data_IF_971418022576
#
_entry.id   IF_971418022576
#
_cell.length_a   1.000
_cell.length_b   1.000
_cell.length_c   1.000
_cell.angle_alpha   90.00
_cell.angle_beta   90.00
_cell.angle_gamma   90.00
#
_symmetry.space_group_name_H-M   'P 1'
#
loop_
_entity.id
_entity.type
_entity.pdbx_description
1 polymer ?
#
# COMPACT_ATOMS: atom_id res chain seq x y z
N UNK A 1 -8.78 -13.25 -21.67
CA UNK A 1 -8.45 -12.32 -20.17
C UNK A 1 -8.54 -11.23 -20.06
N UNK A 2 -9.36 -10.59 -18.90
CA UNK A 2 -9.81 -9.12 -18.74
C UNK A 2 -9.45 -8.11 -17.95
N UNK A 3 -8.87 -7.34 -18.18
CA UNK A 3 -8.56 -5.97 -17.26
C UNK A 3 -9.48 -4.80 -16.85
N UNK A 4 -10.16 -4.48 -16.04
CA UNK A 4 -11.07 -3.34 -15.86
C UNK A 4 -10.53 -2.56 -14.78
N UNK A 5 -9.81 -1.16 -15.56
CA UNK A 5 -9.30 -0.41 -14.13
C UNK A 5 -10.78 0.44 -14.03
N UNK A 6 -10.97 0.20 -12.45
CA UNK A 6 -12.21 0.95 -11.88
C UNK A 6 -11.92 2.64 -11.46
N UNK A 7 -10.61 2.51 -10.71
CA UNK A 7 -10.06 4.04 -10.12
C UNK A 7 -8.31 3.82 -10.41
N UNK A 8 -7.72 5.28 -10.76
CA UNK A 8 -5.97 5.38 -10.70
C UNK A 8 -5.63 6.46 -10.43
N UNK A 9 -5.39 6.53 -9.19
CA UNK A 9 -4.63 7.78 -8.79
C UNK A 9 -4.73 8.09 -7.38
N UNK A 10 -3.84 9.58 -6.49
CA UNK A 10 -3.97 9.61 -5.19
C UNK A 10 -5.23 9.77 -4.14
N UNK A 11 -6.29 9.45 -4.73
CA UNK A 11 -7.63 9.05 -4.01
C UNK A 11 -8.06 7.69 -3.99
N UNK A 12 -7.57 6.53 -4.41
CA UNK A 12 -8.21 5.43 -4.80
C UNK A 12 -7.97 4.89 -5.92
N UNK A 13 -7.39 3.89 -5.70
CA UNK A 13 -6.73 2.42 -6.93
C UNK A 13 -7.68 1.37 -6.68
N UNK A 14 -7.53 0.90 -7.77
CA UNK A 14 -8.94 -0.48 -7.86
C UNK A 14 -8.99 -1.00 -8.97
N UNK A 15 -8.39 -2.24 -9.61
CA UNK A 15 -8.59 -2.69 -10.62
C UNK A 15 -8.83 -4.44 -10.57
N UNK A 16 -10.17 -4.62 -11.49
CA UNK A 16 -10.50 -6.16 -11.71
C UNK A 16 -9.64 -6.53 -12.53
N UNK A 17 -9.60 -7.62 -12.57
CA UNK A 17 -8.50 -9.18 -12.97
C UNK A 17 -9.51 -10.19 -13.12
N UNK A 18 -9.84 -10.44 -14.51
CA UNK A 18 -11.16 -11.73 -14.39
C UNK A 18 -11.01 -12.61 -15.92
N UNK A 19 -10.79 -13.99 -15.66
CA UNK A 19 -11.55 -14.65 -16.86
C UNK A 19 -12.41 -15.36 -16.79
N UNK A 20 -13.05 -16.07 -17.59
CA UNK A 20 -14.69 -16.08 -17.80
C UNK A 20 -14.78 -17.03 -16.00
N UNK A 21 -14.05 -17.73 -15.69
CA UNK A 21 -14.37 -18.65 -14.20
C UNK A 21 -14.05 -17.84 -12.82
N UNK A 22 -12.76 -16.57 -12.79
CA UNK A 22 -12.35 -16.30 -11.53
C UNK A 22 -12.35 -14.35 -11.83
N UNK A 23 -12.38 -13.72 -10.96
CA UNK A 23 -12.40 -12.53 -10.82
C UNK A 23 -11.78 -11.84 -9.37
N UNK A 24 -10.94 -11.11 -9.65
CA UNK A 24 -10.15 -10.78 -8.84
C UNK A 24 -9.67 -9.57 -8.70
N UNK A 25 -10.11 -8.34 -7.68
CA UNK A 25 -9.94 -7.03 -7.32
C UNK A 25 -8.60 -6.80 -6.47
N UNK A 26 -7.84 -6.19 -7.21
CA UNK A 26 -6.40 -5.45 -7.05
C UNK A 26 -6.67 -4.29 -6.23
N UNK A 27 -6.36 -4.19 -5.33
CA UNK A 27 -6.81 -3.00 -4.14
C UNK A 27 -8.07 -2.53 -4.22
N UNK A 28 -8.21 -2.18 -3.39
CA UNK A 28 -9.60 -1.38 -2.46
C UNK A 28 -10.07 -0.28 -2.12
N UNK A 29 -9.19 0.89 -2.69
CA UNK A 29 -8.57 2.36 -2.49
C UNK A 29 -9.79 2.99 -2.18
N UNK A 30 -10.98 3.12 -2.58
CA UNK A 30 -12.26 3.81 -2.96
C UNK A 30 -12.86 3.07 -1.43
N UNK A 31 -14.05 3.79 -1.24
CA UNK A 31 -15.08 3.30 -0.06
C UNK A 31 -16.08 2.11 -0.82
N UNK A 32 -16.52 1.50 0.05
CA UNK A 32 -17.07 -0.30 -0.60
C UNK A 32 -18.44 0.38 -1.36
N UNK A 33 -18.74 1.47 -1.17
CA UNK A 33 -20.12 1.93 -2.00
C UNK A 33 -19.64 2.32 -3.61
N UNK A 34 -18.61 3.22 -3.30
CA UNK A 34 -18.19 3.96 -4.47
C UNK A 34 -17.76 2.90 -5.19
N UNK A 35 -16.65 1.62 -4.67
CA UNK A 35 -16.30 0.58 -5.51
C UNK A 35 -17.37 -0.43 -5.88
N UNK A 36 -18.50 -0.88 -5.34
CA UNK A 36 -19.67 -1.63 -5.87
C UNK A 36 -20.21 -0.71 -6.81
N UNK A 37 -20.64 0.75 -7.13
CA UNK A 37 -20.89 1.00 -7.87
C UNK A 37 -20.13 1.72 -9.25
N UNK A 38 -18.76 1.58 -9.21
CA UNK A 38 -17.63 1.72 -10.67
C UNK A 38 -17.80 0.36 -10.62
N UNK A 39 -17.94 -0.75 -10.37
CA UNK A 39 -18.36 -1.93 -11.13
C UNK A 39 -19.60 -2.27 -11.45
N UNK A 40 -20.63 -1.70 -10.69
CA UNK A 40 -21.83 -2.03 -11.80
C UNK A 40 -21.54 -0.40 -13.24
N UNK A 41 -20.94 0.19 -12.85
CA UNK A 41 -21.01 1.48 -14.07
C UNK A 41 -20.17 0.40 -15.53
N UNK A 42 -19.03 -0.39 -14.79
CA UNK A 42 -18.03 -1.05 -15.42
C UNK A 42 -18.83 -2.20 -15.86
N UNK A 43 -19.98 -2.99 -15.64
CA UNK A 43 -20.56 -4.17 -16.12
C UNK A 43 -19.89 -5.07 -14.82
N UNK A 44 -18.94 -4.50 -14.01
CA UNK A 44 -18.16 -6.35 -13.18
C UNK A 44 -19.31 -6.48 -11.89
N UNK A 45 -19.75 -7.83 -11.77
CA UNK A 45 -20.61 -8.12 -11.05
C UNK A 45 -20.16 -8.57 -9.28
N UNK A 46 -20.34 -7.78 -8.24
CA UNK A 46 -18.84 -7.61 -7.55
C UNK A 46 -19.73 -9.18 -6.30
N UNK A 47 -20.22 -9.98 -6.64
CA UNK A 47 -20.69 -11.26 -6.12
C UNK A 47 -19.74 -12.66 -6.57
N UNK A 48 -19.75 -12.28 -7.81
CA UNK A 48 -18.40 -12.74 -8.56
C UNK A 48 -16.84 -12.64 -8.52
N UNK A 49 -16.64 -11.95 -7.44
CA UNK A 49 -15.22 -11.59 -6.53
C UNK A 49 -14.83 -12.44 -6.23
N UNK A 50 -13.64 -13.65 -5.97
CA UNK A 50 -12.93 -14.45 -5.32
C UNK A 50 -12.04 -14.10 -4.58
N UNK A 51 -11.65 -12.74 -4.31
CA UNK A 51 -10.14 -12.48 -3.40
C UNK A 51 -10.24 -11.25 -3.76
N UNK A 52 -9.19 -10.62 -2.79
CA UNK A 52 -8.98 -9.12 -2.58
C UNK A 52 -7.77 -9.04 -2.50
N UNK A 53 -7.17 -8.87 -3.67
CA UNK A 53 -4.99 -8.97 -3.85
C UNK A 53 -4.77 -7.30 -3.41
N UNK A 54 -3.92 -7.06 -1.79
CA UNK A 54 -3.40 -5.87 -1.75
C UNK A 54 -1.98 -5.83 -2.05
N UNK A 55 -1.47 -4.77 -2.90
CA UNK A 55 -0.05 -4.25 -3.08
C UNK A 55 0.91 -3.85 -2.27
N UNK A 56 -0.31 -2.80 -1.16
CA UNK A 56 1.15 -2.32 -0.34
C UNK A 56 -0.29 -1.70 0.44
N UNK A 57 0.20 -1.05 1.62
CA UNK A 57 -1.14 -0.79 2.85
C UNK A 57 -1.24 0.91 2.69
N UNK A 58 -0.96 1.93 1.35
CA UNK A 58 -1.42 3.11 1.64
C UNK A 58 -2.88 3.15 2.00
N UNK A 59 -3.29 4.10 2.07
CA UNK A 59 -5.06 4.79 2.23
C UNK A 59 -5.66 4.54 0.71
N UNK A 60 -4.90 4.99 -0.11
CA UNK A 60 -5.49 5.51 -1.33
C UNK A 60 -5.50 3.23 -2.03
N UNK A 61 -4.86 2.59 -1.52
CA UNK A 61 -4.98 1.39 -1.71
C UNK A 61 -5.63 0.39 -1.00
N UNK A 62 -6.23 0.75 0.20
CA UNK A 62 -7.02 -0.09 0.91
C UNK A 62 -8.40 0.12 1.76
N UNK A 63 -8.64 1.84 1.27
CA UNK A 63 -9.57 2.80 2.09
C UNK A 63 -11.07 1.41 2.09
N UNK A 64 -11.43 0.64 1.02
CA UNK A 64 -12.72 -0.37 1.05
C UNK A 64 -12.28 -1.41 1.91
N UNK A 65 -11.13 -2.10 2.00
CA UNK A 65 -10.92 -2.99 2.45
C UNK A 65 -11.97 -4.05 3.05
N UNK A 66 -11.76 -3.38 4.85
CA UNK A 66 -12.63 -3.96 5.70
C UNK A 66 -14.31 -3.82 5.40
N UNK A 67 -14.86 -3.12 4.93
CA UNK A 67 -16.53 -3.45 4.75
C UNK A 67 -16.70 -4.04 3.52
N UNK A 68 -15.65 -3.76 2.79
CA UNK A 68 -16.07 -4.72 1.22
C UNK A 68 -15.94 -6.38 1.26
N UNK A 69 -14.46 -6.48 1.95
CA UNK A 69 -14.00 -7.67 2.33
C UNK A 69 -15.53 -8.61 3.36
N UNK A 70 -15.87 -8.05 4.51
CA UNK A 70 -16.76 -8.54 5.20
C UNK A 70 -18.04 -8.45 4.51
N UNK A 71 -18.72 -7.65 3.52
CA UNK A 71 -19.87 -7.75 3.16
C UNK A 71 -19.47 -8.89 1.70
N UNK A 72 -18.84 -8.82 1.19
CA UNK A 72 -18.72 -9.87 0.10
C UNK A 72 -18.76 -11.15 0.83
N UNK A 73 -17.82 -11.34 1.99
CA UNK A 73 -17.46 -12.76 2.65
C UNK A 73 -15.96 -12.90 1.96
N UNK A 74 -15.29 -12.28 1.12
CA UNK A 74 -13.50 -12.99 -0.18
C UNK A 74 -12.70 -12.86 1.26
N UNK A 75 -11.75 -13.63 0.57
CA UNK A 75 -10.60 -13.14 1.51
C UNK A 75 -9.80 -12.43 0.95
N UNK A 76 -8.91 -12.20 1.79
CA UNK A 76 -8.03 -10.91 1.35
C UNK A 76 -6.65 -11.42 0.98
N UNK A 77 -5.49 -11.00 0.30
CA UNK A 77 -4.47 -11.79 0.49
C UNK A 77 -3.49 -10.19 0.53
N UNK A 78 -2.34 -10.94 1.29
CA UNK A 78 -1.10 -9.61 1.77
C UNK A 78 -0.22 -10.14 1.70
N UNK A 79 1.25 -9.59 1.62
CA UNK A 79 2.23 -9.80 1.84
C UNK A 79 2.16 -9.64 3.80
N UNK A 80 2.59 -10.29 4.60
CA UNK A 80 2.62 -10.43 6.31
C UNK A 80 3.03 -9.03 6.85
N UNK A 81 3.97 -8.15 6.20
CA UNK A 81 4.60 -7.13 6.56
C UNK A 81 3.33 -5.53 6.06
N UNK A 82 2.91 -6.17 5.28
CA UNK A 82 1.69 -5.03 4.73
C UNK A 82 0.49 -4.97 5.67
N UNK A 83 -0.13 -6.49 5.66
CA UNK A 83 -1.19 -6.84 6.32
C UNK A 83 -0.92 -6.09 8.37
N UNK A 84 0.06 -6.18 8.77
CA UNK A 84 0.83 -6.05 10.30
C UNK A 84 0.78 -4.16 9.83
N UNK A 85 1.58 -3.36 8.96
CA UNK A 85 1.45 -2.20 8.99
C UNK A 85 -0.15 -1.74 8.72
N UNK A 86 -1.63 -2.47 8.03
CA UNK A 86 -2.83 -2.15 7.81
C UNK A 86 -3.37 -2.29 9.68
N UNK A 87 -3.19 -3.22 9.88
CA UNK A 87 -3.52 -3.34 11.12
C UNK A 87 -3.16 -2.55 12.33
N UNK A 88 -1.76 -1.78 12.31
CA UNK A 88 -1.19 -1.14 12.95
C UNK A 88 -2.40 0.49 12.83
N UNK A 89 -2.27 0.63 11.50
CA UNK A 89 -3.36 1.97 11.08
C UNK A 89 -4.22 2.07 11.83
N UNK A 90 -5.22 0.99 12.08
CA UNK A 90 -6.60 0.90 12.29
C UNK A 90 -6.72 0.32 14.06
N UNK A 91 -5.36 -0.15 14.48
CA UNK A 91 -5.20 0.13 15.97
C UNK A 91 -5.21 1.00 16.35
N UNK A 92 -6.04 1.98 17.58
CA UNK A 92 -5.98 3.25 18.32
C UNK A 92 -4.80 2.74 18.95
N UNK A 93 -4.04 3.92 18.39
CA UNK A 93 -2.75 4.22 20.34
C UNK A 93 -2.95 4.51 21.11
N UNK A 94 -2.58 3.90 21.77
CA UNK A 94 -3.19 4.29 23.50
C UNK A 94 -3.08 5.61 24.01
N UNK A 95 -4.25 6.39 23.63
CA UNK A 95 -3.70 7.86 24.14
C UNK A 95 -3.77 7.77 25.43
N UNK A 96 -2.54 7.22 26.01
CA UNK A 96 -1.83 7.47 27.95
C UNK A 96 -1.66 8.71 27.54
N UNK A 97 -1.95 9.76 28.25
CA UNK A 97 -1.70 11.20 28.34
C UNK A 97 -0.41 10.69 29.16
N UNK A 98 0.43 11.96 28.40
CA UNK A 98 1.55 12.24 28.73
C UNK A 98 2.03 11.79 30.50
N UNK A 99 0.98 12.97 30.91
CA UNK A 99 0.76 12.48 32.95
C UNK A 99 0.60 11.10 32.85
N UNK A 100 -0.04 10.54 32.41
CA UNK A 100 -0.32 8.82 32.32
C UNK A 100 0.85 7.75 32.12
N UNK A 101 1.39 8.91 31.54
CA UNK A 101 2.80 7.36 30.85
C UNK A 101 3.81 7.97 32.04
N UNK A 102 4.16 8.94 32.64
CA UNK A 102 4.59 9.57 34.11
C UNK A 102 4.41 8.77 35.41
N UNK A 103 3.36 8.74 35.47
CA UNK A 103 2.94 7.95 36.00
C UNK A 103 3.12 6.24 36.20
N UNK A 104 3.16 5.80 35.13
CA UNK A 104 3.47 4.41 34.27
C UNK A 104 4.88 4.21 34.44
N UNK A 105 5.82 5.28 34.28
CA UNK A 105 7.43 5.02 34.36
C UNK A 105 7.25 5.17 35.65
N UNK A 106 6.70 5.85 36.55
CA UNK A 106 7.03 6.39 38.40
C UNK A 106 6.82 5.00 38.92
N UNK A 107 5.64 4.20 38.49
CA UNK A 107 5.41 2.57 39.16
C UNK A 107 6.73 2.07 38.54
N UNK A 108 6.89 1.67 37.05
CA UNK A 108 7.82 0.61 37.39
C UNK A 108 9.17 1.18 37.54
N UNK A 109 9.41 2.04 37.90
CA UNK A 109 10.27 2.60 38.63
C UNK A 109 10.77 2.42 40.04
N UNK A 110 9.65 2.43 40.73
CA UNK A 110 8.93 2.12 42.31
C UNK A 110 8.99 0.72 42.40
N UNK A 111 8.59 -0.07 41.59
CA UNK A 111 8.29 -1.71 41.65
C UNK A 111 9.96 -2.48 41.11
N UNK A 112 10.96 -1.72 40.32
CA UNK A 112 12.04 -1.95 40.33
C UNK A 112 12.99 -1.48 41.11
N UNK A 113 13.16 -0.61 41.97
CA UNK A 113 13.50 -0.43 44.25
C UNK A 113 13.34 -1.31 44.73
N UNK A 114 11.76 -1.35 44.58
CA UNK A 114 11.74 -2.35 45.58
C UNK A 114 12.00 -3.60 45.55
N UNK A 115 11.31 -4.25 44.58
CA UNK A 115 12.43 -5.79 44.13
C UNK A 115 13.73 -5.60 44.24
N UNK A 116 14.51 -4.37 43.75
CA UNK A 116 16.12 -4.69 44.01
C UNK A 116 16.24 -4.72 45.69
N UNK A 117 15.74 -3.52 46.16
CA UNK A 117 15.62 -3.41 47.55
C UNK A 117 15.26 -5.26 48.62
N UNK A 118 14.15 -5.52 47.83
CA UNK A 118 14.12 -7.19 48.25
C UNK A 118 15.37 -8.23 47.93
N UNK A 119 15.61 -7.88 46.87
CA UNK A 119 16.97 -9.19 46.89
C UNK A 119 18.51 -8.92 47.54
N UNK A 120 18.26 -7.77 48.14
CA UNK A 120 19.59 -7.15 48.92
C UNK A 120 18.84 -7.80 50.24
N UNK A 121 18.29 -8.02 50.84
CA UNK A 121 17.68 -8.79 51.94
C UNK A 121 17.77 -9.79 52.52
N UNK A 122 18.75 -10.66 51.16
CA UNK A 122 18.74 -11.88 51.85
C UNK A 122 20.19 -12.48 52.50
N UNK A 123 19.96 -13.03 53.65
CA UNK A 123 20.68 -12.99 54.51
C UNK A 123 22.43 -13.80 54.11
N UNK A 124 23.30 -13.01 54.28
CA UNK A 124 24.83 -13.54 54.01
C UNK A 124 25.18 -14.49 54.42
N UNK A 125 25.50 -15.62 53.89
CA UNK A 125 26.29 -16.91 54.19
C UNK A 125 27.66 -16.87 55.15
N UNK A 126 28.13 -17.55 55.41
CA UNK A 126 29.26 -17.54 56.59
C UNK A 126 30.41 -17.34 55.74
N UNK A 127 31.09 -16.50 56.29
CA UNK A 127 32.84 -16.25 56.17
C UNK A 127 33.42 -17.31 55.54
N UNK A 128 34.07 -17.86 54.46
CA UNK A 128 35.41 -19.11 55.00
C UNK A 128 36.74 -18.22 54.10
N UNK A 129 37.84 -18.39 54.51
CA UNK A 129 38.70 -17.25 54.35
C UNK A 129 39.38 -17.61 53.32
N UNK A 130 40.56 -16.75 52.75
CA UNK A 130 41.32 -15.96 51.95
C UNK A 130 42.04 -17.07 51.12
N UNK A 131 41.92 -17.52 49.67
CA UNK A 131 43.05 -17.57 49.03
C UNK A 131 43.55 -16.19 47.79
N UNK A 132 44.61 -15.82 48.17
CA UNK A 132 44.71 -14.81 47.23
C UNK A 132 45.49 -15.31 45.77
N UNK A 133 45.23 -14.82 44.61
CA UNK A 133 46.02 -14.68 43.19
C UNK A 133 45.73 -13.94 42.74
N UNK A 134 46.43 -12.84 42.31
CA UNK A 134 47.17 -12.09 41.51
C UNK A 134 46.36 -11.90 39.81
N UNK A 135 46.28 -10.31 40.09
CA UNK A 135 46.26 -9.80 38.52
C UNK A 135 46.38 -10.06 37.06
N UNK A 136 46.14 -9.56 36.18
CA UNK A 136 46.24 -8.98 34.68
C UNK A 136 45.14 -8.44 34.93
N UNK A 137 45.38 -6.91 33.70
CA UNK A 137 44.68 -6.02 33.44
C UNK A 137 44.70 -6.48 31.83
N UNK A 138 43.64 -6.11 31.45
CA UNK A 138 43.31 -6.07 29.94
C UNK A 138 42.17 -4.89 29.38
N UNK A 139 42.18 -3.84 28.78
CA UNK A 139 40.94 -3.08 28.91
C UNK A 139 40.29 -3.42 27.87
N UNK A 140 38.86 -3.15 28.19
CA UNK A 140 37.44 -3.41 27.41
C UNK A 140 37.41 -1.88 26.74
N UNK A 141 37.24 -1.47 25.58
CA UNK A 141 36.70 -0.80 25.04
C UNK A 141 35.02 -0.07 25.21
N UNK A 142 34.66 1.35 25.50
CA UNK A 142 33.25 1.53 25.28
C UNK A 142 32.38 1.78 24.51
N UNK A 143 31.25 0.87 24.40
CA UNK A 143 30.01 1.21 23.61
C UNK A 143 29.25 2.60 23.33
N UNK A 144 29.45 2.65 22.30
CA UNK A 144 29.21 4.05 21.82
C UNK A 144 27.37 4.42 21.87
N UNK A 145 27.35 5.34 22.43
CA UNK A 145 25.93 5.92 22.36
C UNK A 145 24.92 5.59 20.83
N UNK A 146 23.88 5.15 21.17
CA UNK A 146 22.30 4.76 19.88
C UNK A 146 22.33 6.38 19.36
N UNK A 147 22.05 6.45 18.05
CA UNK A 147 21.57 7.29 17.32
C UNK A 147 19.93 7.14 17.80
N UNK A 148 19.94 8.56 17.89
CA UNK A 148 18.37 9.49 17.64
C UNK A 148 17.43 9.07 16.63
N UNK A 149 16.92 8.41 16.38
CA UNK A 149 15.94 8.68 14.92
C UNK A 149 14.62 9.71 15.50
N UNK A 150 14.51 10.65 15.21
CA UNK A 150 13.37 11.80 15.19
C UNK A 150 12.40 11.35 14.43
N UNK A 151 11.39 10.77 14.88
CA UNK A 151 9.99 10.73 13.85
C UNK A 151 8.83 11.83 14.06
N UNK A 152 9.02 12.90 13.39
CA UNK A 152 8.35 13.77 13.03
C UNK A 152 6.90 13.31 12.68
N UNK A 153 6.00 13.81 13.61
CA UNK A 153 5.02 13.54 12.90
C UNK A 153 3.61 14.56 12.59
N UNK A 154 3.19 14.27 10.99
CA UNK A 154 2.72 15.54 10.68
C UNK A 154 1.02 15.11 11.49
N UNK A 155 0.57 16.29 11.80
CA UNK A 155 -0.88 16.54 12.17
C UNK A 155 -1.09 17.80 11.18
N UNK A 156 -1.99 16.95 10.03
CA UNK A 156 -3.02 18.26 9.22
C UNK A 156 -3.92 18.24 9.93
N UNK A 157 -3.94 19.51 10.01
CA UNK A 157 -5.49 20.68 10.90
C UNK A 157 -5.75 20.77 9.27
N UNK A 158 -6.79 20.10 9.01
CA UNK A 158 -7.55 20.58 7.72
C UNK A 158 -9.05 21.21 8.38
N UNK A 159 -9.37 22.61 8.31
CA UNK A 159 -10.61 23.01 8.79
C UNK A 159 -11.33 23.07 7.51
N UNK A 160 -12.60 22.17 8.14
CA UNK A 160 -13.90 22.80 7.75
C UNK A 160 -15.20 23.00 8.44
N UNK A 161 -15.67 24.11 8.33
CA UNK A 161 -16.84 24.82 9.13
C UNK A 161 -17.62 24.01 8.78
N UNK A 162 -18.93 22.99 9.74
CA UNK A 162 -19.66 22.76 10.10
C UNK A 162 -21.03 23.19 9.33
N UNK A 163 -21.70 23.60 8.48
CA UNK A 163 -23.37 24.24 8.47
C UNK A 163 -24.36 23.03 9.71
N UNK A 164 -24.63 24.01 10.26
CA UNK A 164 -25.49 23.05 11.30
C UNK A 164 -26.81 23.29 10.94
N UNK A 165 -27.53 21.98 10.73
CA UNK A 165 -29.08 21.66 10.13
C UNK A 165 -29.40 21.05 11.57
N UNK A 166 -30.14 22.14 12.56
CA UNK A 166 -31.15 21.95 13.71
C UNK A 166 -31.91 20.47 13.18
N UNK A 167 -31.68 19.14 13.43
CA UNK A 167 -33.21 18.57 13.33
C UNK A 167 -33.67 18.59 14.59
N UNK A 168 -34.84 18.70 15.19
CA UNK A 168 -35.65 18.55 16.41
C UNK A 168 -35.70 17.35 16.84
N UNK A 169 -35.26 17.11 18.42
CA UNK A 169 -34.95 15.92 18.81
C UNK A 169 -36.48 15.30 19.29
N UNK A 170 -37.03 13.92 18.84
CA UNK A 170 -38.04 13.41 19.65
C UNK A 170 -38.02 12.78 21.10
N UNK A 171 -38.33 12.55 21.68
CA UNK A 171 -38.43 12.24 23.19
C UNK A 171 -38.56 11.07 23.66
N UNK A 172 -38.83 10.11 23.07
CA UNK A 172 -39.00 8.90 23.18
C UNK A 172 -37.75 7.63 22.47
N UNK A 173 -36.61 7.98 22.23
CA UNK A 173 -36.02 7.07 22.14
C UNK A 173 -35.49 6.00 23.64
N UNK A 174 -36.10 5.38 24.01
CA UNK A 174 -35.03 4.60 25.15
C UNK A 174 -33.28 3.87 24.50
N UNK A 175 -32.54 4.13 25.52
CA UNK A 175 -31.27 3.78 25.86
C UNK A 175 -31.12 2.67 25.40
N UNK A 176 -31.47 1.67 24.42
CA UNK A 176 -30.66 0.35 23.91
C UNK A 176 -28.91 0.33 23.96
N UNK A 177 -28.42 -0.64 24.50
CA UNK A 177 -26.89 -0.16 24.32
C UNK A 177 -26.26 -0.25 23.35
N UNK A 178 -25.77 0.32 22.43
CA UNK A 178 -25.31 0.53 21.58
C UNK A 178 -24.59 -0.67 21.29
N UNK A 179 -24.52 -1.73 20.24
CA UNK A 179 -23.95 -2.69 19.83
C UNK A 179 -22.63 -2.60 19.81
N UNK A 180 -21.70 -3.50 20.51
CA UNK A 180 -20.06 -3.10 20.46
C UNK A 180 -19.74 -2.74 18.91
N UNK A 181 -19.02 -1.97 18.66
CA UNK A 181 -18.22 -1.45 17.87
C UNK A 181 -17.54 -2.72 16.84
N UNK A 182 -17.94 -3.17 16.17
CA UNK A 182 -17.49 -4.49 15.25
C UNK A 182 -15.78 -3.75 15.19
N UNK A 183 -15.06 -5.10 15.27
CA UNK A 183 -13.45 -4.94 15.27
C UNK A 183 -13.15 -4.10 13.93
N UNK A 184 -12.55 -2.74 13.55
CA UNK A 184 -12.20 -2.77 12.60
C UNK A 184 -11.26 -3.25 11.36
N UNK A 185 -10.37 -4.27 12.34
CA UNK A 185 -8.76 -5.76 11.69
C UNK A 185 -9.72 -6.18 11.49
N UNK A 186 -11.18 -6.67 12.03
CA UNK A 186 -11.33 -7.90 11.45
C UNK A 186 -11.77 -8.47 9.78
N UNK A 187 -11.35 -9.29 9.28
CA UNK A 187 -11.41 -9.75 8.11
C UNK A 187 -12.14 -11.16 7.87
N UNK A 188 -12.67 -12.01 6.88
CA UNK A 188 -13.47 -13.18 6.95
C UNK A 188 -12.35 -13.67 6.57
N UNK A 189 -11.03 -13.68 5.85
CA UNK A 189 -9.94 -14.84 5.94
C UNK A 189 -9.05 -13.95 5.01
N UNK A 190 -7.57 -13.92 5.74
CA UNK A 190 -6.61 -13.47 5.57
C UNK A 190 -5.77 -14.82 4.73
N UNK A 191 -4.81 -14.14 3.87
CA UNK A 191 -4.04 -15.37 2.99
C UNK A 191 -3.11 -14.29 2.76
N UNK A 192 -1.50 -15.09 3.35
CA UNK A 192 -0.22 -14.74 2.81
C UNK A 192 0.51 -15.29 1.75
N UNK A 193 0.85 -14.22 0.72
CA UNK A 193 1.64 -14.57 -0.26
C UNK A 193 3.13 -13.80 -0.32
N UNK A 194 3.91 -14.53 -1.01
CA UNK A 194 5.51 -13.39 -0.69
C UNK A 194 6.02 -13.05 -2.03
N UNK A 195 6.99 -11.89 -2.38
CA UNK A 195 7.10 -11.41 -3.65
C UNK A 195 8.43 -12.51 -4.15
N UNK A 196 7.93 -13.08 -5.32
CA UNK A 196 8.49 -13.89 -5.85
C UNK A 196 8.32 -14.98 -6.23
N UNK A 197 7.11 -15.44 -5.52
CA UNK A 197 6.58 -16.76 -5.41
C UNK A 197 5.53 -16.35 -6.04
N UNK A 198 4.86 -17.24 -6.89
CA UNK A 198 3.63 -17.46 -7.60
C UNK A 198 2.67 -18.42 -7.19
N UNK A 199 1.23 -18.29 -7.14
CA UNK A 199 0.12 -19.03 -6.43
C UNK A 199 -0.95 -18.96 -7.49
N UNK A 200 -1.58 -19.49 -7.16
CA UNK A 200 -3.47 -19.52 -8.14
C UNK A 200 -4.62 -19.18 -7.26
N UNK A 201 -5.51 -18.10 -7.72
CA UNK A 201 -6.93 -18.11 -7.40
C UNK A 201 -7.77 -18.55 -8.80
N UNK A 202 -8.06 -19.79 -8.65
CA UNK A 202 -8.89 -20.41 -9.64
C UNK A 202 -7.70 -20.59 -11.03
N UNK A 203 -8.33 -20.46 -12.48
CA UNK A 203 -7.68 -20.28 -13.13
C UNK A 203 -6.57 -18.80 -13.49
N UNK A 204 -6.60 -18.29 -13.01
CA UNK A 204 -4.93 -17.33 -12.23
C UNK A 204 -4.00 -17.49 -11.91
N UNK A 205 -3.31 -17.73 -12.40
CA UNK A 205 -1.89 -17.53 -12.02
C UNK A 205 -1.28 -16.12 -11.67
N UNK A 206 -0.62 -15.36 -10.33
CA UNK A 206 -0.87 -15.05 -9.97
C UNK A 206 1.20 -14.79 -9.39
N UNK A 207 1.90 -13.72 -10.17
CA UNK A 207 3.56 -13.52 -10.04
C UNK A 207 3.76 -12.11 -9.40
N UNK A 208 3.17 -11.79 -7.93
CA UNK A 208 3.90 -10.51 -7.22
C UNK A 208 5.60 -10.49 -7.46
N UNK A 209 5.77 -9.34 -7.55
CA UNK A 209 7.06 -8.83 -7.49
C UNK A 209 6.89 -7.55 -7.00
N UNK A 210 8.69 -7.75 -5.96
CA UNK A 210 9.09 -6.53 -4.96
C UNK A 210 9.11 -4.87 -5.95
N UNK A 211 8.44 -3.75 -5.47
CA UNK A 211 8.62 -2.57 -6.15
C UNK A 211 8.80 -1.78 -5.28
N UNK A 212 10.21 -0.98 -5.66
CA UNK A 212 10.79 -0.07 -4.90
C UNK A 212 9.54 1.65 -4.29
N UNK A 213 8.95 1.36 -3.13
CA UNK A 213 7.71 2.25 -2.84
C UNK A 213 8.10 2.52 -1.09
N UNK A 214 7.80 3.62 -0.31
CA UNK A 214 7.70 3.75 0.89
C UNK A 214 6.51 2.92 1.59
N UNK A 215 6.28 1.80 1.51
CA UNK A 215 5.26 0.89 1.99
C UNK A 215 6.13 -0.08 2.70
N UNK A 216 5.25 -0.90 3.67
CA UNK A 216 6.25 -2.13 4.24
C UNK A 216 6.57 -3.38 3.68
N UNK A 217 5.65 -3.55 2.92
CA UNK A 217 6.21 -4.64 1.55
C UNK A 217 5.43 -4.48 0.20
N UNK A 218 5.74 -3.57 -0.65
CA UNK A 218 5.18 -3.09 -1.82
C UNK A 218 5.39 -3.87 -2.90
N UNK A 219 3.95 -5.01 -3.72
CA UNK A 219 4.35 -5.34 -4.61
C UNK A 219 3.71 -5.21 -5.83
N UNK A 220 4.02 -5.28 -7.00
CA UNK A 220 3.16 -5.31 -8.50
C UNK A 220 3.18 -6.47 -8.62
N UNK A 221 2.10 -6.83 -9.64
CA UNK A 221 1.35 -8.67 -10.05
C UNK A 221 1.93 -8.54 -11.51
N UNK A 222 2.38 -9.63 -12.14
CA UNK A 222 1.97 -9.93 -13.03
C UNK A 222 0.59 -11.43 -13.05
N UNK A 223 -0.45 -11.31 -13.97
CA UNK A 223 -1.40 -12.59 -13.74
C UNK A 223 -1.55 -13.02 -14.94
N UNK A 224 -1.49 -14.42 -15.23
CA UNK A 224 -1.28 -15.56 -16.44
C UNK A 224 -2.75 -15.90 -16.30
N UNK A 225 -3.60 -16.10 -17.46
CA UNK A 225 -4.77 -17.16 -17.75
C UNK A 225 -3.96 -18.43 -18.13
N UNK A 226 -4.79 -19.10 -17.06
CA UNK A 226 -4.45 -21.13 -17.53
C UNK A 226 -4.83 -21.57 -18.90
N UNK A 227 -5.86 -20.43 -19.87
CA UNK A 227 -6.52 -21.23 -20.53
C UNK A 227 -6.00 -20.72 -22.15
N UNK A 228 -5.69 -19.25 -22.31
CA UNK A 228 -4.94 -18.86 -23.12
C UNK A 228 -3.01 -18.28 -22.91
N UNK A 229 -2.90 -18.90 -21.96
CA UNK A 229 -1.79 -17.52 -21.53
C UNK A 229 -1.76 -16.48 -21.21
N UNK A 230 -2.79 -15.42 -21.79
CA UNK A 230 -3.27 -13.99 -21.85
C UNK A 230 -2.35 -13.38 -20.54
N UNK A 231 -1.73 -12.35 -20.65
CA UNK A 231 -0.25 -11.71 -19.22
C UNK A 231 -1.04 -10.43 -19.27
N UNK A 232 -1.17 -10.11 -18.09
CA UNK A 232 -1.79 -8.55 -17.35
C UNK A 232 -0.65 -8.37 -16.03
N UNK A 233 -0.41 -7.28 -16.26
CA UNK A 233 0.59 -6.45 -15.28
C UNK A 233 -0.23 -5.32 -14.58
N UNK A 234 0.41 -5.48 -13.90
CA UNK A 234 -0.41 -3.68 -12.57
C UNK A 234 1.44 -3.31 -12.07
N UNK A 235 1.85 -2.17 -12.31
CA UNK A 235 3.20 -1.68 -11.36
C UNK A 235 2.98 0.14 -11.48
N UNK A 236 2.42 0.39 -10.49
CA UNK A 236 2.06 1.37 -10.34
C UNK A 236 2.69 1.73 -8.47
N UNK A 237 3.21 2.83 -7.83
CA UNK A 237 3.57 3.16 -7.00
C UNK A 237 5.13 2.79 -6.85
N UNK A 238 5.44 2.96 -8.25
CA UNK A 238 7.31 3.42 -8.32
C UNK A 238 8.50 4.18 -8.05
N UNK A 239 9.31 4.13 -7.38
CA UNK A 239 9.93 5.16 -7.11
C UNK A 239 11.07 5.36 -8.49
N UNK A 240 11.24 4.28 -8.82
CA UNK A 240 12.07 3.78 -10.43
C UNK A 240 12.06 2.75 -10.68
N UNK A 241 12.61 2.57 -11.36
CA UNK A 241 12.29 0.37 -12.85
C UNK A 241 13.73 0.02 -12.32
N UNK A 242 13.33 -0.88 -11.57
CA UNK A 242 14.74 -1.70 -10.95
C UNK A 242 14.86 -2.91 -12.10
N UNK A 243 16.00 -3.63 -12.00
CA UNK A 243 15.99 -4.61 -13.20
C UNK A 243 14.66 -5.83 -12.75
N UNK A 244 14.59 -6.21 -11.92
CA UNK A 244 13.56 -6.83 -11.39
C UNK A 244 12.48 -7.20 -11.98
N UNK A 245 11.89 -5.24 -11.86
CA UNK A 245 10.29 -5.09 -12.19
C UNK A 245 10.15 -5.32 -13.89
N UNK A 246 11.86 -4.79 -14.34
CA UNK A 246 11.59 -4.96 -15.92
C UNK A 246 11.88 -6.59 -16.32
N UNK A 247 12.36 -6.81 -15.52
CA UNK A 247 12.63 -8.55 -15.79
C UNK A 247 10.97 -9.00 -15.51
N UNK A 248 10.29 -8.73 -14.97
CA UNK A 248 8.68 -9.36 -14.83
C UNK A 248 7.62 -8.66 -15.64
N UNK A 249 7.98 -7.15 -16.38
CA UNK A 249 7.21 -6.66 -17.61
C UNK A 249 7.87 -7.55 -19.05
N UNK A 250 8.24 -8.09 -18.76
CA UNK A 250 8.23 -8.96 -20.02
C UNK A 250 7.26 -9.74 -20.77
N UNK A 251 7.05 -9.75 -22.16
CA UNK A 251 6.17 -10.60 -22.27
C UNK A 251 4.55 -10.36 -22.01
N UNK A 252 4.19 -9.12 -21.46
CA UNK A 252 2.99 -8.48 -21.13
C UNK A 252 1.93 -8.29 -22.31
N UNK A 253 0.90 -8.29 -22.15
CA UNK A 253 -0.18 -8.14 -22.96
C UNK A 253 -1.09 -6.83 -22.71
N UNK A 254 -1.15 -6.83 -21.73
CA UNK A 254 -2.01 -5.57 -21.21
C UNK A 254 -0.67 -5.31 -19.95
N UNK A 255 -0.61 -3.99 -20.06
CA UNK A 255 0.32 -3.14 -18.87
C UNK A 255 -0.27 -1.82 -18.43
N UNK A 256 -0.67 -2.35 -16.70
CA UNK A 256 -1.28 -0.85 -16.65
C UNK A 256 0.46 -0.51 -15.59
N UNK A 257 0.76 0.73 -16.40
CA UNK A 257 2.16 1.41 -15.46
C UNK A 257 2.14 2.71 -15.60
N UNK A 258 2.57 3.04 -13.92
CA UNK A 258 2.79 4.43 -13.16
C UNK A 258 3.25 5.25 -14.25
N UNK A 259 2.37 6.37 -14.27
CA UNK A 259 3.40 8.07 -14.40
C UNK A 259 2.18 9.02 -13.80
N UNK A 260 3.15 9.26 -12.67
CA UNK A 260 2.35 9.67 -11.79
C UNK A 260 2.52 11.15 -12.11
N UNK A 261 3.81 11.94 -12.36
CA UNK A 261 4.17 13.36 -12.34
C UNK A 261 4.92 14.03 -13.81
N UNK A 262 4.77 14.72 -14.20
CA UNK A 262 5.56 16.09 -14.53
C UNK A 262 6.23 16.30 -14.17
N UNK A 263 7.71 16.52 -14.24
CA UNK A 263 9.37 17.03 -13.44
C UNK A 263 8.80 18.31 -13.00
N UNK A 264 8.71 19.24 -13.91
CA UNK A 264 8.18 20.39 -14.15
C UNK A 264 6.92 20.93 -13.49
N UNK A 265 6.03 20.52 -13.80
CA UNK A 265 4.45 20.77 -12.59
C UNK A 265 4.80 20.34 -11.54
N UNK A 266 5.90 18.86 -11.09
CA UNK A 266 5.91 19.04 -9.77
C UNK A 266 7.11 19.98 -9.08
N UNK A 267 7.39 20.21 -10.08
CA UNK A 267 9.17 21.48 -9.48
C UNK A 267 8.12 23.08 -8.93
N UNK A 268 6.98 23.34 -9.72
CA UNK A 268 6.31 24.67 -10.14
C UNK A 268 4.94 24.54 -9.27
N UNK A 269 4.47 23.47 -8.86
CA UNK A 269 3.58 22.63 -8.26
C UNK A 269 3.21 23.08 -6.66
N UNK A 270 2.32 23.04 -6.27
CA UNK A 270 1.93 23.88 -4.74
C UNK A 270 2.28 22.96 -4.16
N UNK A 271 3.19 21.76 -3.96
CA UNK A 271 3.37 20.71 -3.09
C UNK A 271 4.49 21.47 -2.04
N UNK A 272 4.63 21.12 -0.66
CA UNK A 272 5.74 21.81 0.21
C UNK A 272 7.09 20.96 -0.63
N UNK A 273 8.41 21.46 -0.39
CA UNK A 273 9.48 20.95 -0.58
C UNK A 273 9.64 19.16 -0.09
N UNK A 274 9.34 19.09 1.21
CA UNK A 274 9.49 17.93 1.46
C UNK A 274 8.47 16.86 0.67
N UNK A 275 7.08 17.23 0.42
CA UNK A 275 6.35 16.19 -0.23
C UNK A 275 7.19 16.19 -1.75
N UNK A 276 7.55 17.42 -2.68
CA UNK A 276 8.41 17.11 -3.86
C UNK A 276 9.68 16.35 -3.59
N UNK A 277 10.73 16.28 -2.81
CA UNK A 277 11.55 15.83 -2.13
C UNK A 277 11.34 14.14 -2.15
N UNK A 278 9.86 13.67 -1.16
CA UNK A 278 9.90 12.26 -1.26
C UNK A 278 9.05 11.40 -2.49
N UNK A 279 8.36 12.27 -3.17
CA UNK A 279 7.50 11.80 -4.46
C UNK A 279 8.72 11.68 -5.55
N UNK A 280 10.03 12.24 -5.57
CA UNK A 280 11.33 12.40 -6.61
C UNK A 280 12.36 11.24 -5.83
N UNK A 281 11.79 10.66 -4.68
CA UNK A 281 12.74 9.90 -4.66
C UNK A 281 12.74 8.33 -4.90
N UNK A 282 13.66 7.99 -4.74
CA UNK A 282 14.00 6.29 -5.39
C UNK A 282 12.45 5.32 -4.75
N UNK A 283 12.10 6.22 -3.85
CA UNK A 283 10.68 5.17 -3.17
C UNK A 283 9.45 5.74 -3.22
N UNK A 284 9.57 6.92 -4.18
CA UNK A 284 8.72 7.73 -4.67
C UNK A 284 7.80 7.40 -5.34
N UNK A 285 7.08 7.93 -6.77
CA UNK A 285 6.60 7.34 -7.67
C UNK A 285 7.58 7.95 -9.27
N UNK A 286 7.10 7.01 -10.21
CA UNK A 286 7.82 7.54 -11.34
C UNK A 286 6.91 8.69 -12.16
N UNK A 287 8.13 9.16 -12.47
CA UNK A 287 7.59 10.19 -13.43
C UNK A 287 7.46 10.05 -15.24
N UNK A 288 6.36 10.92 -15.76
CA UNK A 288 6.24 10.66 -17.18
C UNK A 288 7.38 10.41 -17.83
N UNK A 289 8.39 10.92 -17.52
CA UNK A 289 10.09 10.90 -18.10
C UNK A 289 10.28 9.38 -18.01
N UNK A 290 10.76 8.96 -16.86
CA UNK A 290 11.15 7.90 -16.30
C UNK A 290 10.08 6.48 -17.34
N UNK A 291 8.85 6.66 -16.77
CA UNK A 291 7.91 6.29 -17.60
C UNK A 291 8.29 5.66 -19.01
N UNK A 292 8.49 6.75 -20.03
CA UNK A 292 8.72 6.88 -21.41
C UNK A 292 10.26 6.37 -21.45
N UNK A 293 11.18 6.59 -20.77
CA UNK A 293 12.43 5.73 -20.74
C UNK A 293 12.27 4.24 -20.78
N UNK A 294 11.43 4.00 -19.83
CA UNK A 294 11.58 2.07 -19.53
C UNK A 294 11.17 1.86 -21.09
N UNK A 295 9.96 2.76 -21.58
CA UNK A 295 9.03 2.40 -22.98
C UNK A 295 10.06 2.16 -24.28
N UNK A 296 11.07 3.27 -24.16
CA UNK A 296 11.84 3.30 -25.33
C UNK A 296 13.31 2.54 -25.17
N UNK A 297 13.47 2.10 -24.10
CA UNK A 297 14.95 1.42 -24.06
C UNK A 297 14.96 -0.04 -23.38
N UNK A 298 13.54 -0.02 -22.45
CA UNK A 298 13.68 -1.42 -22.03
C UNK A 298 12.68 -2.55 -22.45
N UNK A 299 11.58 -1.74 -22.31
CA UNK A 299 10.12 -2.18 -23.03
C UNK A 299 10.46 -3.35 -24.04
N UNK A 300 10.13 -4.34 -24.15
CA UNK A 300 10.11 -5.32 -25.33
C UNK A 300 8.97 -5.41 -26.41
N UNK A 301 8.30 -4.42 -26.27
CA UNK A 301 7.20 -4.08 -27.23
C UNK A 301 6.03 -4.82 -27.54
N UNK A 302 5.87 -6.09 -26.55
CA UNK A 302 4.67 -7.16 -26.70
C UNK A 302 3.40 -6.73 -26.55
N UNK A 303 3.24 -5.41 -25.63
CA UNK A 303 1.68 -5.67 -24.68
C UNK A 303 0.95 -4.87 -26.16
N UNK A 304 -0.43 -5.56 -26.19
CA UNK A 304 -1.52 -5.05 -27.27
C UNK A 304 -2.46 -3.42 -26.50
N UNK A 305 -1.97 -3.52 -25.14
CA UNK A 305 -2.42 -2.54 -24.49
C UNK A 305 -1.57 -1.90 -23.38
N UNK A 306 -1.27 -0.50 -22.90
CA UNK A 306 -0.53 0.19 -22.14
C UNK A 306 -1.44 1.18 -21.88
N UNK A 307 -1.69 0.50 -20.19
CA UNK A 307 -2.61 2.07 -19.55
C UNK A 307 -1.55 2.58 -18.85
N UNK A 308 -1.84 3.93 -18.60
CA UNK A 308 -1.08 5.02 -18.12
C UNK A 308 -1.41 4.84 -16.91
N UNK A 309 -0.82 4.73 -15.63
CA UNK A 309 -2.27 4.91 -14.76
C UNK A 309 -1.36 5.24 -13.38
N UNK A 310 -2.30 6.16 -11.96
CA UNK A 310 -1.58 6.79 -10.93
C UNK A 310 -1.25 8.58 -10.95
N UNK A 311 -1.94 8.98 -11.99
CA UNK A 311 -1.70 10.23 -12.30
C UNK A 311 -1.60 11.22 -11.18
N UNK A 312 -0.92 11.95 -10.99
CA UNK A 312 -1.26 13.01 -9.96
C UNK A 312 -2.08 14.13 -10.50
N UNK A 313 -3.34 14.19 -10.00
CA UNK A 313 -4.32 15.24 -9.95
C UNK A 313 -3.24 17.02 -10.09
N UNK A 314 -2.12 17.36 -9.71
CA UNK A 314 -1.93 18.72 -9.15
C UNK A 314 -0.81 19.00 -9.80
N UNK A 315 0.67 17.49 -10.30
CA UNK A 315 2.04 17.57 -11.04
C UNK A 315 1.89 16.95 -12.09
N UNK A 316 0.43 16.62 -12.44
CA UNK A 316 0.69 15.92 -13.90
C UNK A 316 -0.76 16.54 -15.04
N UNK A 317 -0.52 16.55 -15.86
CA UNK A 317 -1.43 16.34 -17.52
C UNK A 317 -1.42 14.95 -18.01
N UNK A 318 -2.56 15.23 -18.09
CA UNK A 318 -2.51 13.53 -18.78
C UNK A 318 -2.60 13.64 -20.39
N UNK A 319 -2.46 15.03 -21.06
CA UNK A 319 -1.67 14.92 -22.47
C UNK A 319 0.00 14.71 -22.57
N UNK A 320 0.28 15.31 -21.17
CA UNK A 320 1.78 15.09 -21.17
C UNK A 320 2.08 13.75 -21.04
N UNK A 321 1.88 12.66 -19.88
CA UNK A 321 1.69 11.40 -19.98
C UNK A 321 1.32 10.78 -21.33
N UNK A 322 0.39 11.03 -22.21
CA UNK A 322 0.14 10.22 -22.97
C UNK A 322 1.51 10.76 -24.27
N UNK A 323 1.71 12.00 -24.32
CA UNK A 323 2.80 12.87 -25.10
C UNK A 323 4.24 11.94 -25.18
N UNK A 324 4.59 11.67 -23.39
CA UNK A 324 5.97 11.20 -23.60
C UNK A 324 6.03 9.73 -23.86
N UNK A 325 4.45 8.76 -23.66
CA UNK A 325 5.00 7.97 -23.96
C UNK A 325 4.24 7.63 -25.40
N UNK A 326 3.63 8.02 -26.01
CA UNK A 326 3.80 8.23 -27.85
C UNK A 326 5.23 8.16 -28.35
N UNK A 327 5.71 9.08 -27.97
CA UNK A 327 7.18 9.94 -28.38
C UNK A 327 7.75 8.48 -28.45
N UNK A 328 7.59 8.08 -27.08
CA UNK A 328 8.81 6.71 -26.32
C UNK A 328 8.53 5.75 -27.49
N UNK A 329 7.57 4.73 -27.46
CA UNK A 329 6.68 4.01 -28.57
C UNK A 329 6.60 4.14 -30.01
N UNK A 330 6.84 5.40 -30.71
CA UNK A 330 6.45 5.69 -31.90
C UNK A 330 7.62 4.99 -32.99
N UNK A 331 8.56 4.75 -32.55
CA UNK A 331 9.37 3.72 -33.32
C UNK A 331 9.10 2.10 -32.97
N UNK A 332 8.31 1.77 -32.35
CA UNK A 332 8.01 0.58 -31.72
C UNK A 332 6.58 0.39 -31.80
N UNK A 333 5.40 1.26 -31.80
CA UNK A 333 4.30 0.80 -32.56
C UNK A 333 4.25 -0.37 -33.50
N UNK A 334 3.68 -1.48 -33.01
CA UNK A 334 3.80 -2.42 -34.33
C UNK A 334 2.83 -2.36 -35.04
N UNK A 335 2.16 -2.89 -36.60
CA UNK A 335 1.44 -2.89 -37.16
C UNK A 335 0.08 -3.33 -36.98
N UNK A 336 0.07 -4.18 -35.48
CA UNK A 336 -1.24 -4.62 -34.68
C UNK A 336 -2.05 -3.74 -34.34
N UNK A 337 -1.49 -2.48 -34.00
CA UNK A 337 -2.68 -1.64 -33.64
C UNK A 337 -2.83 -1.25 -31.94
N UNK A 338 -1.17 -2.00 -31.23
CA UNK A 338 -1.09 -1.68 -30.15
C UNK A 338 -1.91 0.12 -29.87
N UNK A 339 -2.25 0.39 -28.20
CA UNK A 339 -2.96 1.07 -27.72
C UNK A 339 -2.55 1.78 -26.53
N UNK A 340 -2.07 2.68 -26.25
CA UNK A 340 -2.47 3.85 -25.08
C UNK A 340 -3.43 4.30 -24.37
N UNK A 341 -3.58 3.61 -23.18
CA UNK A 341 -5.10 3.88 -22.45
C UNK A 341 -4.63 5.00 -21.54
N UNK A 342 -5.21 6.30 -20.73
CA UNK A 342 -5.23 6.69 -19.61
C UNK A 342 -6.26 6.47 -18.39
N UNK A 343 -6.01 5.62 -17.27
CA UNK A 343 -6.46 5.62 -16.41
C UNK A 343 -6.92 6.62 -15.64
N UNK A 344 -8.09 6.81 -15.16
CA UNK A 344 -8.91 8.29 -14.35
C UNK A 344 -8.99 7.85 -13.12
N UNK A 345 -8.79 9.13 -12.29
CA UNK A 345 -9.37 8.71 -10.71
C UNK A 345 -10.68 9.10 -10.65
N UNK A 346 -11.52 9.18 -11.28
CA UNK A 346 -13.20 9.65 -11.34
C UNK A 346 -14.08 9.05 -12.04
N UNK A 347 -13.71 7.95 -13.06
CA UNK A 347 -14.19 6.97 -14.19
C UNK A 347 -13.43 5.99 -13.67
N UNK A 348 -13.79 4.44 -14.06
CA UNK A 348 -13.70 3.28 -14.63
C UNK A 348 -13.49 3.50 -15.95
N UNK A 349 -12.05 2.51 -16.37
CA UNK A 349 -12.00 2.54 -18.07
C UNK A 349 -12.99 1.36 -18.29
N UNK A 350 -13.19 1.51 -19.86
CA UNK A 350 -13.42 0.45 -20.27
C UNK A 350 -13.33 -0.99 -20.34
N UNK A 351 -13.44 -2.20 -20.13
CA UNK A 351 -12.60 -3.28 -20.33
C UNK A 351 -11.92 -3.30 -21.30
N UNK A 352 -10.46 -4.18 -20.73
CA UNK A 352 -9.54 -4.30 -21.91
C UNK A 352 -9.83 -5.82 -21.79
N UNK A 353 -9.92 -6.67 -23.11
CA UNK A 353 -10.10 -8.09 -23.31
C UNK A 353 -8.90 -8.47 -24.70
N UNK A 354 -8.85 -9.59 -23.69
CA UNK A 354 -7.60 -10.15 -24.98
C UNK A 354 -8.39 -11.62 -25.51
#
# INVERSE_FOLDING_TARGET
>A
MRMTVLASGSKGNSTVIATDNTRLLIDAGLSCRELLKRMATAGEDPAALAAILITHEHQDHIAGIGVLARRLRIPVYFTEPTHRAWVRMLTPRSTITYAQWLDHVQQEKAARAEAAAAASAEPEPPCQPDVESSATNSGAPEPGAPFMTASSSWVGTSATDPIALSAAADPDEEDTPAAPKADPTHLPTVEYFHAGVHFSIGDISITPFTIPHDAADPCGFVFESAADHARMAIATDLGYMPPNVKAALRRIDVLLLESNHDLDMLKDGPYPWSVKQRVLSRVGHLSNAAAAEFLLRDYDGGAHTIVLGHLSEQNNDPSLALLAAEQALAGRMSLLGNRILLAQQSAPLPSICL
#
